data_IF_821821113976
#
_entry.id   IF_821821113976
#
_cell.length_a   1.000
_cell.length_b   1.000
_cell.length_c   1.000
_cell.angle_alpha   90.00
_cell.angle_beta   90.00
_cell.angle_gamma   90.00
#
_symmetry.space_group_name_H-M   'P 1'
#
loop_
_entity.id
_entity.type
_entity.pdbx_description
1 polymer ?
#
# COMPACT_ATOMS: atom_id res chain seq x y z
N UNK A 1 5.24 40.69 19.29
CA UNK A 1 6.32 41.23 19.96
C UNK A 1 7.28 39.95 19.77
N UNK A 2 8.73 40.18 19.18
CA UNK A 2 10.00 39.06 19.11
C UNK A 2 10.93 39.79 20.69
N UNK A 3 10.85 38.66 21.66
CA UNK A 3 11.77 39.39 22.67
C UNK A 3 13.25 39.50 22.73
N UNK A 4 13.69 39.57 21.45
CA UNK A 4 14.78 39.76 20.94
C UNK A 4 15.74 38.47 21.84
N UNK A 5 15.33 37.48 21.82
CA UNK A 5 15.58 36.35 21.88
C UNK A 5 16.39 35.32 21.01
N UNK A 6 16.71 35.70 20.25
CA UNK A 6 17.41 35.29 18.23
C UNK A 6 18.37 34.01 19.12
N UNK A 7 18.99 34.05 19.79
CA UNK A 7 20.28 33.07 20.35
C UNK A 7 19.68 31.88 20.87
N UNK A 8 18.64 32.11 21.34
CA UNK A 8 17.74 31.12 22.10
C UNK A 8 17.29 29.78 20.75
N UNK A 9 16.15 30.95 20.10
CA UNK A 9 15.53 29.99 18.83
C UNK A 9 16.97 29.13 17.96
N UNK A 10 17.49 30.08 17.98
CA UNK A 10 18.34 29.91 16.55
C UNK A 10 19.36 28.32 16.89
N UNK A 11 19.18 28.26 18.26
CA UNK A 11 20.07 26.82 18.67
C UNK A 11 19.40 25.76 18.64
N UNK A 12 19.05 25.20 20.34
CA UNK A 12 18.34 23.59 20.57
C UNK A 12 16.91 23.58 19.42
N UNK A 13 16.66 24.59 20.07
CA UNK A 13 14.82 24.53 19.35
C UNK A 13 14.92 24.77 17.50
N UNK A 14 15.63 25.84 17.16
CA UNK A 14 15.66 25.42 15.51
C UNK A 14 16.29 24.11 15.13
N UNK A 15 17.02 23.14 15.75
CA UNK A 15 17.19 21.69 15.63
C UNK A 15 16.36 21.09 16.01
N UNK A 16 15.50 21.50 17.00
CA UNK A 16 14.17 20.29 16.93
C UNK A 16 13.04 20.90 15.99
N UNK A 17 13.11 21.88 15.32
CA UNK A 17 12.19 22.04 14.76
C UNK A 17 12.59 21.22 13.58
N UNK A 18 13.91 21.39 12.92
CA UNK A 18 14.38 21.04 11.90
C UNK A 18 14.62 18.95 12.23
N UNK A 19 14.58 18.69 12.66
CA UNK A 19 14.74 17.14 13.40
C UNK A 19 12.96 16.94 12.84
N UNK A 20 12.13 17.50 13.57
CA UNK A 20 10.47 17.12 13.28
C UNK A 20 10.38 17.64 12.05
N UNK A 21 10.56 18.36 11.21
CA UNK A 21 10.57 18.29 9.91
C UNK A 21 11.20 17.31 8.96
N UNK A 22 12.34 16.66 9.57
CA UNK A 22 12.59 15.68 8.65
C UNK A 22 12.24 14.60 9.05
N UNK A 23 12.09 14.13 9.98
CA UNK A 23 11.98 12.63 10.69
C UNK A 23 10.41 12.82 10.80
N UNK A 24 9.68 13.43 11.19
CA UNK A 24 8.60 13.67 11.63
C UNK A 24 8.49 12.80 12.70
N UNK A 25 7.10 11.87 12.97
CA UNK A 25 6.57 11.53 14.07
C UNK A 25 7.47 9.53 13.96
N UNK A 26 7.50 9.29 12.58
CA UNK A 26 7.64 8.07 12.43
C UNK A 26 9.34 7.57 12.34
N UNK A 27 9.90 8.74 12.18
CA UNK A 27 11.45 8.42 12.03
C UNK A 27 11.72 8.12 10.34
N UNK A 28 11.28 7.29 9.68
CA UNK A 28 11.25 7.24 8.07
C UNK A 28 10.16 6.72 7.56
N UNK A 29 9.43 6.54 6.82
CA UNK A 29 8.93 5.86 5.69
C UNK A 29 9.03 4.80 5.89
N UNK A 30 7.99 3.44 5.74
CA UNK A 30 8.62 2.22 4.78
C UNK A 30 8.33 2.02 3.82
N UNK A 31 8.81 1.32 2.75
CA UNK A 31 8.59 0.79 1.49
C UNK A 31 8.58 -0.30 1.59
N UNK A 32 7.05 -0.79 1.10
CA UNK A 32 6.36 -2.35 0.83
C UNK A 32 7.23 -2.47 -0.41
N UNK A 33 7.51 -3.86 -0.36
CA UNK A 33 7.97 -4.84 -1.85
C UNK A 33 7.01 -5.94 -1.84
N UNK A 34 6.47 -6.29 -2.96
CA UNK A 34 6.36 -7.85 -3.29
C UNK A 34 6.45 -7.94 -4.74
N UNK A 35 6.76 -9.26 -5.25
CA UNK A 35 6.71 -9.61 -6.47
C UNK A 35 5.21 -9.72 -7.55
N UNK A 36 5.28 -9.31 -8.49
CA UNK A 36 4.28 -9.70 -9.26
C UNK A 36 3.25 -10.53 -9.35
N UNK A 37 4.00 -11.82 -9.57
CA UNK A 37 3.67 -13.01 -9.47
C UNK A 37 1.93 -12.62 -8.08
N UNK A 38 2.73 -12.83 -7.04
CA UNK A 38 2.09 -12.85 -5.69
C UNK A 38 0.45 -12.01 -5.93
N UNK A 39 0.90 -11.30 -6.63
CA UNK A 39 -0.18 -10.11 -7.02
C UNK A 39 -1.40 -10.76 -7.55
N UNK A 40 -0.94 -11.59 -8.87
CA UNK A 40 -1.30 -12.16 -10.12
C UNK A 40 -2.57 -13.65 -9.14
N UNK A 41 -1.99 -14.24 -8.28
CA UNK A 41 -1.96 -15.65 -7.63
C UNK A 41 -3.08 -15.22 -6.49
N UNK A 42 -3.25 -13.84 -5.96
CA UNK A 42 -3.90 -12.93 -5.11
C UNK A 42 -5.38 -12.42 -6.33
N UNK A 43 -5.45 -12.31 -7.22
CA UNK A 43 -6.25 -11.68 -8.03
C UNK A 43 -6.91 -13.07 -8.48
N UNK A 44 -5.99 -14.33 -9.21
CA UNK A 44 -6.27 -15.63 -9.60
C UNK A 44 -7.89 -16.21 -8.20
N UNK A 45 -7.04 -16.13 -7.03
CA UNK A 45 -8.17 -16.69 -5.71
C UNK A 45 -9.42 -16.07 -5.54
N UNK A 46 -9.31 -14.94 -6.00
CA UNK A 46 -10.33 -13.59 -5.87
C UNK A 46 -11.58 -14.01 -6.65
N UNK A 47 -11.07 -14.03 -8.15
CA UNK A 47 -11.70 -14.27 -9.31
C UNK A 47 -11.99 -15.60 -9.60
N UNK A 48 -11.13 -16.82 -9.31
CA UNK A 48 -11.98 -17.96 -8.50
C UNK A 48 -12.73 -18.18 -7.46
N UNK A 49 -12.85 -17.66 -6.56
CA UNK A 49 -14.08 -17.72 -5.59
C UNK A 49 -15.39 -16.66 -5.70
N UNK A 50 -14.90 -15.92 -7.01
CA UNK A 50 -16.53 -15.02 -7.32
C UNK A 50 -17.31 -15.73 -8.72
N UNK A 51 -16.69 -16.82 -9.18
CA UNK A 51 -16.57 -17.86 -10.59
C UNK A 51 -16.92 -16.83 -11.56
N UNK A 52 -15.94 -15.67 -11.46
CA UNK A 52 -15.35 -15.38 -12.53
C UNK A 52 -14.19 -15.66 -13.99
N UNK A 53 -13.59 -16.89 -13.13
CA UNK A 53 -12.49 -17.54 -14.20
C UNK A 53 -10.78 -16.98 -12.96
N UNK A 54 -9.82 -17.56 -14.01
CA UNK A 54 -8.74 -17.36 -13.44
C UNK A 54 -7.94 -16.20 -14.26
N UNK A 55 -7.65 -15.03 -13.30
CA UNK A 55 -7.03 -13.97 -14.12
C UNK A 55 -6.32 -14.07 -14.79
N UNK A 56 -4.74 -14.95 -14.34
CA UNK A 56 -3.83 -15.06 -14.86
C UNK A 56 -3.93 -16.18 -16.27
N UNK A 57 -4.98 -16.36 -16.51
CA UNK A 57 -5.46 -17.15 -18.12
C UNK A 57 -6.01 -16.18 -19.12
N UNK A 58 -5.89 -14.66 -18.37
CA UNK A 58 -6.51 -13.74 -19.17
C UNK A 58 -5.76 -12.95 -19.98
N UNK A 59 -6.10 -12.80 -21.49
CA UNK A 59 -5.45 -11.79 -22.25
C UNK A 59 -5.11 -10.46 -21.12
N UNK A 60 -4.40 -9.52 -21.67
CA UNK A 60 -4.13 -8.34 -21.12
C UNK A 60 -5.01 -7.15 -21.43
N UNK A 61 -5.96 -7.59 -22.64
CA UNK A 61 -7.06 -6.56 -22.44
C UNK A 61 -8.02 -6.93 -21.71
N UNK A 62 -8.09 -8.27 -21.42
CA UNK A 62 -9.31 -8.54 -20.56
C UNK A 62 -9.47 -8.10 -18.92
N UNK A 63 -7.63 -8.27 -18.52
CA UNK A 63 -6.94 -7.76 -17.33
C UNK A 63 -7.27 -6.47 -17.24
N UNK A 64 -6.91 -5.39 -18.28
CA UNK A 64 -7.07 -4.52 -17.78
C UNK A 64 -8.64 -3.89 -17.88
N UNK A 65 -9.58 -4.20 -18.91
CA UNK A 65 -10.93 -4.18 -18.78
C UNK A 65 -11.65 -4.13 -16.89
N UNK A 66 -11.22 -5.45 -16.74
CA UNK A 66 -11.47 -6.21 -15.39
C UNK A 66 -11.32 -5.07 -14.20
N UNK A 67 -9.76 -5.10 -14.01
CA UNK A 67 -9.32 -3.99 -13.04
C UNK A 67 -9.86 -2.78 -13.03
N UNK A 68 -9.96 -1.83 -14.43
CA UNK A 68 -10.44 -0.32 -14.59
C UNK A 68 -12.23 -0.54 -14.22
N UNK A 69 -12.59 -1.80 -14.36
CA UNK A 69 -13.72 -1.58 -14.26
C UNK A 69 -14.49 -1.75 -12.71
N UNK A 70 -13.76 -2.54 -12.20
CA UNK A 70 -13.67 -2.62 -10.71
C UNK A 70 -12.78 -1.62 -9.46
N UNK A 71 -12.01 -0.93 -10.23
CA UNK A 71 -11.85 0.12 -9.62
C UNK A 71 -12.59 1.52 -9.65
N UNK A 72 -13.13 1.20 -10.56
CA UNK A 72 -14.47 2.34 -10.91
C UNK A 72 -15.59 2.36 -10.23
N UNK A 73 -15.87 0.97 -9.91
CA UNK A 73 -16.85 0.43 -8.60
C UNK A 73 -17.26 0.64 -7.48
N UNK A 74 -17.87 0.96 -6.69
CA UNK A 74 -18.40 1.41 -4.96
C UNK A 74 -18.63 -0.31 -4.59
N UNK A 75 -18.92 -1.22 -5.01
CA UNK A 75 -19.50 -2.36 -4.83
C UNK A 75 -17.54 -3.37 -3.96
N UNK A 76 -17.39 -3.52 -2.79
CA UNK A 76 -16.04 -4.42 -2.55
C UNK A 76 -16.04 -5.82 -3.21
N UNK A 77 -14.96 -5.80 -3.67
CA UNK A 77 -14.76 -7.02 -4.67
C UNK A 77 -13.92 -8.09 -3.69
N UNK A 78 -13.30 -7.17 -2.55
CA UNK A 78 -12.85 -8.76 -1.58
C UNK A 78 -13.90 -9.12 -0.71
N UNK A 79 -14.23 -10.35 -0.12
CA UNK A 79 -15.31 -10.99 0.39
C UNK A 79 -14.16 -10.99 2.18
N UNK A 80 -14.78 -10.51 3.33
CA UNK A 80 -14.26 -10.58 4.97
C UNK A 80 -13.93 -11.85 4.87
N UNK A 81 -15.01 -12.80 4.37
CA UNK A 81 -15.06 -14.16 4.90
C UNK A 81 -14.30 -15.23 3.46
N UNK A 82 -13.43 -14.55 3.10
CA UNK A 82 -12.75 -15.72 1.97
C UNK A 82 -11.74 -16.23 2.10
N UNK A 83 -11.62 -17.32 2.19
CA UNK A 83 -10.83 -18.44 2.51
C UNK A 83 -9.69 -18.47 1.23
N UNK A 84 -8.28 -18.89 1.79
CA UNK A 84 -7.56 -18.36 0.63
C UNK A 84 -6.27 -19.33 1.18
N UNK A 85 -5.48 -19.79 0.34
CA UNK A 85 -4.31 -19.98 1.13
C UNK A 85 -3.52 -19.12 1.57
N UNK A 86 -2.41 -19.72 3.09
CA UNK A 86 -1.54 -18.70 3.65
C UNK A 86 -0.90 -17.42 2.65
N UNK A 87 -0.10 -18.35 1.38
CA UNK A 87 0.56 -17.32 0.75
C UNK A 87 0.03 -15.83 -0.05
N UNK A 88 -1.67 -16.48 -0.09
CA UNK A 88 -2.40 -15.35 -0.61
C UNK A 88 -3.06 -14.51 0.56
N UNK A 89 -2.95 -14.69 1.77
CA UNK A 89 -3.38 -14.38 2.75
C UNK A 89 -2.54 -13.61 3.55
N UNK A 90 -1.34 -13.58 2.79
CA UNK A 90 -0.42 -12.75 3.78
C UNK A 90 0.05 -11.69 2.67
N UNK A 91 -0.52 -11.55 1.38
CA UNK A 91 -0.58 -10.13 0.47
C UNK A 91 -1.83 -9.47 1.36
N UNK A 92 -2.59 -9.89 1.01
CA UNK A 92 -4.52 -9.42 2.29
C UNK A 92 -4.30 -8.64 3.00
N UNK A 93 -3.52 -9.48 3.58
CA UNK A 93 -3.26 -9.25 5.55
C UNK A 93 -2.36 -8.10 5.38
N UNK A 94 -1.52 -7.84 4.75
CA UNK A 94 -0.26 -6.49 4.40
C UNK A 94 -0.79 -5.69 4.08
N UNK A 95 -1.96 -5.82 3.03
CA UNK A 95 -2.45 -4.26 2.74
C UNK A 95 -3.64 -4.06 4.27
N UNK A 96 -3.95 -4.79 4.71
CA UNK A 96 -5.16 -4.65 6.06
C UNK A 96 -4.08 -3.69 6.96
N UNK A 97 -2.78 -4.35 6.85
CA UNK A 97 -2.09 -3.57 8.12
C UNK A 97 -1.30 -2.49 7.34
N UNK A 98 -1.36 -2.16 6.11
CA UNK A 98 -0.88 -0.83 5.58
C UNK A 98 -2.13 -0.11 5.57
N UNK A 99 -3.52 -0.50 5.44
CA UNK A 99 -4.26 0.46 5.63
C UNK A 99 -4.34 1.23 7.24
N UNK A 100 -4.10 0.30 8.54
CA UNK A 100 -3.69 0.57 9.39
C UNK A 100 -2.91 1.54 10.14
N UNK A 101 -1.94 1.62 9.37
CA UNK A 101 -0.58 2.39 9.69
C UNK A 101 -0.63 3.89 8.85
N UNK A 102 -1.39 3.97 8.16
CA UNK A 102 -1.87 5.15 7.25
C UNK A 102 -0.44 5.72 6.55
N UNK A 103 -0.71 6.86 5.77
CA UNK A 103 -0.34 7.12 4.57
C UNK A 103 1.14 7.92 5.46
N UNK A 104 1.42 8.14 6.34
CA UNK A 104 2.29 8.71 7.47
C UNK A 104 3.66 7.50 7.94
N UNK A 105 3.03 6.89 7.96
CA UNK A 105 3.98 5.52 7.98
C UNK A 105 4.81 5.14 6.91
N UNK A 106 4.18 5.27 5.47
CA UNK A 106 4.11 4.67 4.59
C UNK A 106 5.19 4.77 3.16
N UNK A 107 5.86 4.86 2.57
CA UNK A 107 6.47 5.50 1.15
C UNK A 107 6.05 4.79 -0.05
N UNK A 108 6.64 3.92 -0.68
CA UNK A 108 6.52 3.55 -2.14
C UNK A 108 5.95 2.35 -1.95
N UNK A 109 4.79 1.88 -2.85
CA UNK A 109 4.43 0.19 -2.56
C UNK A 109 5.44 -0.16 -3.66
N UNK A 110 6.29 -0.77 -4.44
CA UNK A 110 7.45 -1.28 -5.05
C UNK A 110 6.47 -2.95 -5.17
N UNK A 111 6.35 -3.07 -6.70
CA UNK A 111 6.01 -4.41 -7.27
C UNK A 111 7.53 -4.71 -8.10
N UNK A 112 8.08 -5.84 -7.61
CA UNK A 112 9.04 -6.64 -8.53
C UNK A 112 8.86 -7.52 -9.32
N UNK A 113 9.85 -7.74 -10.58
CA UNK A 113 9.39 -8.15 -11.45
C UNK A 113 7.90 -7.86 -12.60
N UNK A 114 8.24 -6.59 -11.97
CA UNK A 114 6.41 -5.86 -12.70
C UNK A 114 6.67 -5.93 -14.37
N UNK A 115 5.82 -6.60 -14.57
CA UNK A 115 5.42 -6.52 -16.65
C UNK A 115 4.32 -6.98 -16.35
N UNK A 116 3.84 -6.53 -17.81
CA UNK A 116 2.19 -6.91 -18.47
C UNK A 116 1.70 -8.22 -18.97
#
# INVERSE_FOLDING_TARGET
QSYGSGVLADGRLADLIRRVATFGMVLMKLDLRQESGRHADTLDAITTYLDMGTYSEWDEEKKLDFLTRELKGKRPLVPVSIEVPADVKEVLDTFQIAAELGSDSLGAYVISMASS
#
